data_IF_509022478063
#
_entry.id   IF_509022478063
#
_cell.length_a   1.000
_cell.length_b   1.000
_cell.length_c   1.000
_cell.angle_alpha   90.00
_cell.angle_beta   90.00
_cell.angle_gamma   90.00
#
_symmetry.space_group_name_H-M   'P 1'
#
loop_
_entity.id
_entity.type
_entity.pdbx_description
1 polymer ?
#
# COMPACT_ATOMS: atom_id res chain seq x y z
N UNK A 1 26.39 15.45 29.57
CA UNK A 1 26.24 13.99 29.07
C UNK A 1 24.74 13.28 28.85
N UNK A 2 23.86 13.66 29.50
CA UNK A 2 22.27 13.07 29.32
C UNK A 2 22.29 13.81 28.18
N UNK A 3 21.74 15.10 27.86
CA UNK A 3 21.07 15.23 26.26
C UNK A 3 21.90 14.86 25.23
N UNK A 4 22.97 14.43 25.35
CA UNK A 4 23.52 13.98 24.17
C UNK A 4 23.11 12.75 23.87
N UNK A 5 23.56 11.33 24.67
CA UNK A 5 22.76 10.18 24.79
C UNK A 5 21.39 10.13 24.38
N UNK A 6 20.53 11.18 24.82
CA UNK A 6 18.81 11.32 24.66
C UNK A 6 18.87 11.40 23.23
N UNK A 7 19.35 12.49 22.21
CA UNK A 7 19.69 12.68 20.95
C UNK A 7 20.28 11.37 20.05
N UNK A 8 21.19 10.98 20.47
CA UNK A 8 21.74 9.90 19.82
C UNK A 8 21.00 8.61 19.85
N UNK A 9 19.88 8.90 20.52
CA UNK A 9 18.86 7.55 21.00
C UNK A 9 17.92 7.69 19.97
N UNK A 10 17.24 9.43 20.02
CA UNK A 10 16.08 9.42 19.13
C UNK A 10 16.45 9.39 17.61
N UNK A 11 17.35 10.37 17.26
CA UNK A 11 17.84 10.19 15.85
C UNK A 11 17.89 8.65 15.50
N UNK A 12 18.60 7.84 16.34
CA UNK A 12 18.89 6.13 15.72
C UNK A 12 17.48 5.45 16.28
N UNK A 13 16.54 5.79 16.64
CA UNK A 13 15.02 5.58 16.42
C UNK A 13 14.17 6.28 15.37
N UNK A 14 14.44 7.29 14.85
CA UNK A 14 13.71 7.64 13.77
C UNK A 14 14.36 6.87 12.62
N UNK A 15 15.29 7.07 12.21
CA UNK A 15 16.49 6.11 11.44
C UNK A 15 16.12 4.92 11.28
N UNK A 16 15.98 4.26 12.33
CA UNK A 16 14.84 2.69 11.84
C UNK A 16 13.79 2.61 12.03
N UNK A 17 12.91 4.04 11.90
CA UNK A 17 11.74 3.97 11.04
C UNK A 17 11.34 4.14 9.62
N UNK A 18 13.05 4.82 9.32
CA UNK A 18 13.05 5.18 7.40
C UNK A 18 13.00 3.95 7.13
N UNK A 19 12.53 2.95 6.24
CA UNK A 19 12.80 2.13 5.03
C UNK A 19 13.92 2.11 4.41
N UNK A 20 14.19 2.84 3.40
CA UNK A 20 14.62 3.22 2.28
C UNK A 20 16.43 3.83 2.89
N UNK A 21 17.16 3.33 2.32
CA UNK A 21 18.57 3.48 2.69
C UNK A 21 19.08 4.82 1.84
N UNK A 22 18.55 4.70 0.86
CA UNK A 22 18.92 5.97 0.28
C UNK A 22 18.17 7.48 0.98
N UNK A 23 16.93 7.28 1.20
CA UNK A 23 16.29 8.29 2.07
C UNK A 23 17.37 8.50 3.60
N UNK A 24 17.87 7.35 3.74
CA UNK A 24 18.32 7.98 5.20
C UNK A 24 19.39 8.93 5.08
N UNK A 25 20.25 8.64 3.86
CA UNK A 25 21.08 9.61 3.85
C UNK A 25 21.00 11.05 3.47
N UNK A 26 19.45 11.21 3.38
CA UNK A 26 19.12 12.45 3.35
C UNK A 26 18.94 13.24 4.72
N UNK A 27 18.68 12.30 6.06
CA UNK A 27 18.37 12.09 7.29
C UNK A 27 19.68 12.88 8.02
N UNK A 28 20.65 12.09 7.46
CA UNK A 28 22.11 12.33 8.16
C UNK A 28 22.40 13.74 8.15
N UNK A 29 22.59 14.53 9.33
CA UNK A 29 22.77 15.76 9.60
C UNK A 29 23.86 16.03 9.09
N UNK A 30 24.14 17.06 8.48
CA UNK A 30 25.52 17.76 7.78
C UNK A 30 26.08 17.43 8.92
N UNK A 31 27.93 16.40 8.91
CA UNK A 31 28.53 16.37 10.20
C UNK A 31 28.95 17.79 10.24
N UNK A 32 29.10 19.19 10.05
CA UNK A 32 29.44 20.10 9.60
C UNK A 32 28.53 20.76 10.78
N UNK A 33 27.12 20.14 10.69
CA UNK A 33 25.80 20.84 11.77
C UNK A 33 26.20 20.16 13.04
N UNK A 34 26.27 18.95 12.67
CA UNK A 34 26.74 18.00 14.66
C UNK A 34 27.82 19.01 15.14
N UNK A 35 28.91 18.81 14.44
CA UNK A 35 30.38 20.30 14.78
C UNK A 35 29.74 21.13 15.39
N UNK A 36 28.96 21.85 14.87
CA UNK A 36 28.70 23.46 15.07
C UNK A 36 28.05 22.95 16.80
N UNK A 37 26.92 22.08 16.78
CA UNK A 37 26.37 21.78 18.13
C UNK A 37 27.44 21.48 19.18
N UNK A 38 28.08 20.64 19.06
CA UNK A 38 29.60 20.42 19.90
C UNK A 38 30.28 21.29 20.42
N UNK A 39 30.49 22.33 19.23
CA UNK A 39 31.26 23.84 19.27
C UNK A 39 30.57 24.70 20.30
N UNK A 40 29.67 25.03 19.90
CA UNK A 40 28.47 26.18 20.32
C UNK A 40 28.38 26.07 22.05
N UNK A 41 28.21 24.59 22.39
CA UNK A 41 27.31 24.37 23.72
C UNK A 41 26.14 25.24 23.73
N UNK A 42 25.37 25.34 23.08
CA UNK A 42 24.36 26.17 23.05
C UNK A 42 23.07 25.35 22.89
N UNK A 43 22.50 25.81 23.79
CA UNK A 43 20.92 25.27 23.99
C UNK A 43 19.91 25.42 22.25
N UNK A 44 20.60 26.56 22.01
CA UNK A 44 19.68 27.53 20.81
C UNK A 44 20.09 26.55 19.65
N UNK A 45 21.07 26.33 19.20
CA UNK A 45 21.89 25.68 18.17
C UNK A 45 21.33 24.20 17.80
N UNK A 46 21.29 23.49 19.32
CA UNK A 46 20.63 22.39 19.78
C UNK A 46 19.25 22.28 19.33
N UNK A 47 18.24 23.05 20.34
CA UNK A 47 17.10 23.16 19.21
C UNK A 47 16.91 23.11 17.53
N UNK A 48 17.61 24.30 16.90
CA UNK A 48 17.70 24.72 15.43
C UNK A 48 17.71 23.25 14.96
N UNK A 49 18.93 22.52 15.14
CA UNK A 49 19.07 21.27 14.32
C UNK A 49 18.19 20.15 14.77
N UNK A 50 17.60 20.07 16.09
CA UNK A 50 16.62 19.16 15.74
C UNK A 50 15.45 19.81 15.08
N UNK A 51 14.97 21.11 15.27
CA UNK A 51 13.72 21.13 14.19
C UNK A 51 14.31 21.27 12.65
N UNK A 52 15.13 21.38 12.35
CA UNK A 52 15.73 20.62 10.44
C UNK A 52 15.67 19.42 10.42
N UNK A 53 16.15 18.72 11.92
CA UNK A 53 15.81 17.54 11.39
C UNK A 53 14.53 16.50 11.87
N UNK A 54 13.66 17.24 12.36
CA UNK A 54 12.30 16.91 12.48
C UNK A 54 11.36 17.15 11.13
N UNK A 55 12.24 18.51 10.96
CA UNK A 55 11.59 19.21 9.53
C UNK A 55 11.25 17.96 8.24
N UNK A 56 12.92 17.68 8.02
CA UNK A 56 12.87 16.89 7.48
C UNK A 56 12.60 15.55 7.48
N UNK A 57 12.67 14.74 8.69
CA UNK A 57 12.04 13.20 8.60
C UNK A 57 10.45 13.88 8.23
N UNK A 58 9.64 14.90 8.51
CA UNK A 58 8.24 14.84 8.38
C UNK A 58 7.72 15.05 6.77
N UNK A 59 9.14 15.66 6.32
CA UNK A 59 8.72 15.66 4.76
C UNK A 59 9.09 14.08 4.00
N UNK A 60 9.84 13.42 4.80
CA UNK A 60 10.11 12.04 4.37
C UNK A 60 8.62 11.04 4.34
N UNK A 61 8.41 11.40 5.59
CA UNK A 61 7.41 10.55 5.57
C UNK A 61 6.28 11.23 4.66
N UNK A 62 6.01 12.47 4.54
CA UNK A 62 4.97 12.85 3.65
C UNK A 62 5.27 12.31 2.18
N UNK A 63 6.43 11.80 1.71
CA UNK A 63 6.57 11.60 0.22
C UNK A 63 6.54 10.07 0.91
N UNK A 64 6.62 9.70 1.16
CA UNK A 64 6.37 7.69 1.72
C UNK A 64 5.24 7.48 1.79
N UNK A 65 4.06 8.31 2.49
CA UNK A 65 2.82 8.35 2.53
C UNK A 65 2.08 9.15 0.60
N UNK A 66 2.68 9.82 0.33
CA UNK A 66 1.91 9.63 -1.29
C UNK A 66 2.58 8.76 -1.94
N UNK A 67 3.52 8.41 -2.24
CA UNK A 67 4.10 6.96 -3.04
C UNK A 67 3.47 6.12 -2.72
N UNK A 68 2.68 5.82 -1.34
CA UNK A 68 1.74 4.31 -1.32
C UNK A 68 0.98 4.64 -1.72
N UNK A 69 -0.21 6.08 -1.50
CA UNK A 69 -1.37 6.05 -2.25
C UNK A 69 -1.10 6.18 -3.54
N UNK A 70 -0.10 6.43 -4.08
CA UNK A 70 0.31 6.46 -5.41
C UNK A 70 0.07 4.56 -6.45
N UNK A 71 0.82 4.00 -5.16
CA UNK A 71 1.08 2.39 -5.50
C UNK A 71 -0.08 1.70 -5.51
N UNK A 72 -1.27 2.23 -4.80
CA UNK A 72 -2.95 1.84 -4.28
C UNK A 72 -3.48 2.06 -5.67
N UNK A 73 -3.42 3.41 -6.10
CA UNK A 73 -3.98 3.62 -7.04
C UNK A 73 -3.49 2.85 -7.97
N UNK A 74 -2.20 2.72 -8.52
CA UNK A 74 -1.52 1.89 -9.99
C UNK A 74 -2.05 0.20 -9.68
N UNK A 75 -2.12 0.07 -8.72
CA UNK A 75 -2.47 -1.60 -8.29
C UNK A 75 -4.20 -1.23 -8.88
N UNK A 76 -4.97 -0.67 -8.12
CA UNK A 76 -6.08 -0.41 -8.82
C UNK A 76 -6.45 -0.41 -10.34
N UNK A 77 -5.68 0.40 -10.86
CA UNK A 77 -6.18 0.57 -11.87
C UNK A 77 -5.50 -0.78 -13.30
N UNK A 78 -4.50 -1.11 -12.29
CA UNK A 78 -4.21 -2.56 -13.36
C UNK A 78 -5.34 -3.92 -12.83
N UNK A 79 -5.93 -3.50 -11.59
CA UNK A 79 -7.07 -4.48 -11.72
C UNK A 79 -8.20 -4.36 -12.53
N UNK A 80 -8.58 -3.13 -12.80
CA UNK A 80 -9.40 -2.60 -13.48
C UNK A 80 -9.59 -2.97 -14.98
N UNK A 81 -8.23 -2.71 -15.72
CA UNK A 81 -7.40 -3.16 -17.11
C UNK A 81 -7.54 -4.96 -17.19
N UNK A 82 -7.53 -4.88 -16.00
CA UNK A 82 -6.62 -6.75 -15.99
C UNK A 82 -7.93 -7.77 -15.45
N UNK A 83 -8.48 -7.38 -14.79
CA UNK A 83 -9.75 -8.40 -13.83
C UNK A 83 -9.78 -9.79 -14.38
N UNK A 84 -10.18 -9.70 -15.56
CA UNK A 84 -11.09 -10.75 -16.43
C UNK A 84 -9.79 -11.71 -16.47
N UNK A 85 -8.21 -11.40 -16.79
CA UNK A 85 -7.20 -12.42 -17.08
C UNK A 85 -6.74 -12.82 -15.66
N UNK A 86 -5.58 -14.20 -16.01
CA UNK A 86 -5.45 -14.39 -14.46
C UNK A 86 -4.07 -13.47 -14.19
N UNK A 87 -4.76 -12.49 -13.31
CA UNK A 87 -4.02 -11.46 -12.63
C UNK A 87 -3.73 -12.14 -11.01
N UNK A 88 -2.36 -11.33 -10.40
CA UNK A 88 -2.02 -12.05 -9.10
C UNK A 88 -1.06 -11.01 -8.44
N UNK A 89 -1.47 -11.15 -7.39
CA UNK A 89 -0.02 -10.24 -6.85
C UNK A 89 1.24 -10.31 -7.06
N UNK A 90 1.43 -10.97 -7.71
CA UNK A 90 2.85 -11.58 -7.92
C UNK A 90 3.17 -11.08 -9.49
N UNK A 91 2.15 -11.06 -10.74
CA UNK A 91 2.31 -10.28 -11.72
C UNK A 91 2.03 -8.65 -11.70
N UNK A 92 1.61 -8.37 -10.91
CA UNK A 92 1.22 -6.92 -10.53
C UNK A 92 2.66 -6.53 -10.16
N UNK A 93 2.73 -7.26 -9.04
CA UNK A 93 4.64 -6.75 -8.62
C UNK A 93 5.48 -6.78 -10.09
N UNK A 94 5.23 -7.70 -10.71
CA UNK A 94 6.30 -7.41 -11.43
C UNK A 94 6.22 -6.40 -12.76
N UNK A 95 5.11 -5.93 -12.65
CA UNK A 95 4.45 -4.69 -13.75
C UNK A 95 4.79 -3.73 -13.21
N UNK A 96 4.72 -3.92 -11.58
CA UNK A 96 4.94 -2.11 -10.96
C UNK A 96 6.59 -2.09 -11.12
N UNK A 97 7.60 -2.91 -10.87
CA UNK A 97 8.62 -3.49 -10.71
C UNK A 97 9.30 -3.33 -9.12
N UNK A 98 7.84 -4.03 -8.55
CA UNK A 98 7.91 -3.66 -6.88
C UNK A 98 7.95 -5.27 -6.35
N UNK A 99 8.84 -5.80 -5.19
CA UNK A 99 8.33 -7.01 -4.67
C UNK A 99 7.34 -7.14 -4.21
N UNK A 100 6.38 -8.25 -4.20
CA UNK A 100 5.29 -8.69 -4.14
C UNK A 100 5.13 -8.58 -2.53
N UNK A 101 6.22 -8.91 -2.00
CA UNK A 101 5.68 -8.81 -0.08
C UNK A 101 5.68 -7.40 0.17
N UNK A 102 6.39 -6.39 -0.91
CA UNK A 102 6.11 -4.64 0.02
C UNK A 102 4.88 -4.27 -0.35
N UNK A 103 4.59 -5.01 -1.69
CA UNK A 103 3.31 -4.28 -2.29
C UNK A 103 2.41 -4.69 -1.77
N UNK A 104 2.28 -5.84 -0.77
CA UNK A 104 1.33 -6.52 -0.07
C UNK A 104 1.24 -5.62 0.99
N UNK A 105 2.03 -5.47 1.60
CA UNK A 105 2.11 -4.85 2.79
C UNK A 105 1.32 -3.60 3.00
N UNK A 106 2.49 -2.76 1.56
CA UNK A 106 1.76 -1.06 1.69
C UNK A 106 0.30 -1.39 0.81
N UNK A 107 -0.30 -2.06 0.03
CA UNK A 107 -1.62 -1.92 -0.10
C UNK A 107 -2.65 -2.52 0.60
N UNK A 108 -2.12 -3.34 1.41
CA UNK A 108 -2.99 -3.77 2.88
C UNK A 108 -3.17 -2.75 3.97
N UNK A 109 -2.04 -1.84 3.99
CA UNK A 109 -1.53 -0.60 4.44
C UNK A 109 -2.76 0.21 4.87
N UNK A 110 -2.77 0.47 3.25
CA UNK A 110 -3.41 1.97 2.69
C UNK A 110 -5.20 1.79 2.45
N UNK A 111 -4.93 0.07 2.51
CA UNK A 111 -6.30 0.18 1.79
C UNK A 111 -7.38 -0.81 2.88
N UNK A 112 -6.76 -0.89 3.76
CA UNK A 112 -7.41 -2.57 4.56
C UNK A 112 -7.41 -3.64 4.30
N UNK A 113 -7.49 -4.25 3.51
CA UNK A 113 -7.65 -5.41 2.16
C UNK A 113 -6.32 -5.58 1.65
N UNK A 114 -6.35 -6.99 0.95
CA UNK A 114 -5.42 -7.83 0.29
C UNK A 114 -5.67 -7.32 -1.27
N UNK A 115 -4.73 -7.29 -1.94
CA UNK A 115 -4.53 -7.52 -3.43
C UNK A 115 -5.54 -8.55 -3.62
N UNK A 116 -5.55 -9.63 -3.26
CA UNK A 116 -6.57 -10.65 -3.27
C UNK A 116 -8.33 -10.13 -3.25
N UNK A 117 -7.94 -9.82 -2.45
CA UNK A 117 -9.53 -9.18 -1.91
C UNK A 117 -10.19 -8.12 -2.80
N UNK A 118 -9.33 -7.27 -3.21
CA UNK A 118 -9.13 -6.36 -4.24
C UNK A 118 -9.85 -7.13 -5.88
N UNK A 119 -8.69 -7.69 -6.18
CA UNK A 119 -9.45 -8.09 -7.14
C UNK A 119 -10.39 -9.21 -7.42
N UNK A 120 -10.59 -9.92 -6.60
CA UNK A 120 -12.17 -10.67 -6.10
C UNK A 120 -12.96 -9.59 -6.24
N UNK A 121 -13.34 -8.96 -5.19
CA UNK A 121 -14.30 -7.56 -5.01
C UNK A 121 -14.70 -6.90 -6.43
N UNK A 122 -13.44 -6.42 -6.62
CA UNK A 122 -13.70 -5.77 -8.76
C UNK A 122 -14.59 -7.14 -9.63
N UNK A 123 -14.34 -8.15 -9.58
CA UNK A 123 -15.11 -9.32 -10.26
C UNK A 123 -16.30 -9.75 -9.86
N UNK A 124 -16.70 -9.37 -8.13
CA UNK A 124 -17.55 -9.90 -7.89
C UNK A 124 -18.84 -8.92 -8.39
N UNK A 125 -18.19 -7.10 -8.24
CA UNK A 125 -19.01 -6.05 -8.68
C UNK A 125 -19.42 -6.03 -10.27
N UNK A 126 -18.47 -6.54 -11.25
CA UNK A 126 -18.55 -6.69 -12.19
C UNK A 126 -19.55 -8.28 -12.41
N UNK A 127 -18.97 -9.10 -11.83
CA UNK A 127 -20.33 -9.87 -12.23
C UNK A 127 -21.64 -9.45 -12.03
N UNK A 128 -21.82 -8.45 -10.95
CA UNK A 128 -23.36 -8.57 -10.78
C UNK A 128 -24.28 -7.62 -11.70
N UNK A 129 -23.17 -6.56 -12.11
CA UNK A 129 -23.70 -5.34 -13.28
C UNK A 129 -23.97 -6.72 -14.70
N UNK A 130 -23.33 -8.02 -14.54
CA UNK A 130 -23.72 -8.58 -15.67
C UNK A 130 -24.81 -9.34 -15.75
N UNK A 131 -24.68 -9.87 -14.07
CA UNK A 131 -26.26 -11.03 -13.55
C UNK A 131 -27.18 -9.79 -14.06
N UNK A 132 -27.58 -8.70 -13.89
CA UNK A 132 -28.28 -7.76 -13.35
C UNK A 132 -29.28 -7.65 -15.08
N UNK A 133 -28.01 -8.27 -16.20
CA UNK A 133 -28.75 -7.96 -17.50
C UNK A 133 -30.14 -9.22 -17.74
N UNK A 134 -29.69 -10.20 -17.25
CA UNK A 134 -30.79 -11.75 -17.24
C UNK A 134 -29.89 -12.14 -18.35
N UNK A 135 -29.21 -11.76 -18.80
CA UNK A 135 -28.70 -12.33 -20.46
C UNK A 135 -27.98 -13.61 -20.43
N UNK A 136 -27.13 -13.60 -19.43
CA UNK A 136 -25.87 -14.71 -19.52
C UNK A 136 -26.30 -15.91 -18.08
N UNK A 137 -26.23 -17.09 -18.13
CA UNK A 137 -25.28 -18.17 -16.95
C UNK A 137 -24.98 -17.63 -15.98
N UNK A 138 -24.77 -18.05 -14.99
CA UNK A 138 -24.20 -18.09 -13.62
C UNK A 138 -22.49 -18.09 -13.73
N UNK A 139 -22.71 -19.44 -14.40
CA UNK A 139 -21.34 -20.31 -15.34
C UNK A 139 -20.41 -19.24 -16.19
N UNK A 140 -21.13 -18.63 -16.89
CA UNK A 140 -20.97 -18.09 -18.20
C UNK A 140 -20.42 -16.46 -17.71
N UNK A 141 -20.68 -15.94 -16.55
CA UNK A 141 -20.82 -14.65 -15.73
C UNK A 141 -19.19 -15.18 -14.98
N UNK A 142 -19.42 -15.88 -14.58
CA UNK A 142 -18.08 -16.49 -13.81
C UNK A 142 -16.52 -16.27 -14.73
N UNK A 143 -16.93 -16.95 -15.95
CA UNK A 143 -15.92 -16.51 -16.92
C UNK A 143 -15.60 -15.39 -16.85
N UNK A 144 -16.40 -14.83 -17.56
CA UNK A 144 -16.41 -13.43 -18.22
C UNK A 144 -15.96 -12.39 -16.96
N UNK A 145 -15.79 -12.95 -15.83
CA UNK A 145 -14.76 -12.09 -14.99
C UNK A 145 -14.31 -12.36 -14.27
N UNK A 146 -13.59 -14.09 -15.16
CA UNK A 146 -11.81 -14.48 -15.14
C UNK A 146 -11.95 -15.21 -13.52
N UNK A 147 -13.22 -15.93 -13.28
CA UNK A 147 -12.88 -17.28 -12.27
C UNK A 147 -13.95 -17.90 -13.03
N UNK A 148 -12.93 -18.99 -13.52
CA UNK A 148 -13.22 -20.66 -14.21
C UNK A 148 -14.01 -21.30 -13.23
N UNK A 149 -13.65 -21.58 -12.64
CA UNK A 149 -14.24 -22.61 -11.46
C UNK A 149 -16.06 -22.20 -10.55
N UNK A 150 -16.98 -22.61 -11.57
CA UNK A 150 -18.06 -22.30 -10.90
C UNK A 150 -18.42 -22.14 -9.14
N UNK A 151 -17.75 -23.05 -8.70
CA UNK A 151 -17.87 -23.59 -7.19
C UNK A 151 -17.17 -22.36 -6.85
N UNK A 152 -16.13 -22.20 -6.79
CA UNK A 152 -15.12 -20.85 -6.22
C UNK A 152 -16.20 -19.81 -6.64
N UNK A 153 -16.30 -19.36 -8.10
CA UNK A 153 -17.28 -18.42 -7.89
C UNK A 153 -18.74 -18.21 -7.38
N UNK A 154 -19.08 -19.46 -7.04
CA UNK A 154 -20.25 -19.55 -6.16
C UNK A 154 -19.91 -19.26 -4.49
N UNK A 155 -18.79 -19.58 -4.04
CA UNK A 155 -18.50 -19.16 -2.75
C UNK A 155 -17.79 -17.85 -3.16
N UNK A 156 -16.96 -17.10 -3.93
CA UNK A 156 -16.55 -15.52 -3.71
C UNK A 156 -17.50 -15.29 -3.40
N UNK A 157 -18.28 -15.21 -4.98
CA UNK A 157 -19.94 -14.23 -4.69
C UNK A 157 -20.58 -13.99 -3.74
N UNK A 158 -20.81 -15.49 -2.69
CA UNK A 158 -21.66 -15.60 -1.53
C UNK A 158 -20.78 -14.29 0.33
N UNK A 159 -19.37 -14.91 -0.61
CA UNK A 159 -18.43 -14.15 0.62
C UNK A 159 -18.37 -12.44 0.47
N UNK A 160 -18.81 -11.87 -0.61
CA UNK A 160 -18.66 -10.55 -0.71
C UNK A 160 -20.58 -10.14 -0.44
N UNK A 161 -21.03 -10.51 -1.54
CA UNK A 161 -22.58 -10.35 -1.35
C UNK A 161 -23.83 -10.82 -0.61
N UNK A 162 -22.99 -11.98 0.58
CA UNK A 162 -24.12 -12.02 1.49
C UNK A 162 -25.07 -13.51 0.69
N UNK A 163 -25.10 -13.73 -0.63
CA UNK A 163 -26.06 -14.68 -1.01
C UNK A 163 -25.28 -15.23 -2.49
N UNK A 164 -26.41 -16.40 -2.51
CA UNK A 164 -25.70 -16.75 -4.48
C UNK A 164 -25.72 -16.22 -5.66
N UNK A 165 -24.75 -16.29 -6.36
CA UNK A 165 -25.56 -15.73 -7.81
C UNK A 165 -26.93 -16.22 -8.46
N UNK A 166 -27.26 -17.05 -7.94
CA UNK A 166 -28.85 -17.68 -8.56
C UNK A 166 -29.78 -16.77 -7.42
N UNK A 167 -29.61 -16.72 -6.71
CA UNK A 167 -30.58 -16.41 -5.65
C UNK A 167 -30.15 -14.33 -6.07
N UNK A 168 -29.11 -14.20 -6.27
CA UNK A 168 -29.11 -12.86 -6.90
C UNK A 168 -29.58 -12.13 -7.78
N UNK A 169 -30.12 -12.78 -9.22
CA UNK A 169 -30.75 -13.28 -10.39
C UNK A 169 -32.29 -13.28 -10.03
N UNK A 170 -32.83 -13.94 -9.15
CA UNK A 170 -33.72 -14.11 -8.91
C UNK A 170 -34.67 -12.79 -7.97
N UNK A 171 -34.00 -11.87 -8.31
CA UNK A 171 -34.87 -10.37 -7.69
C UNK A 171 -35.97 -10.09 -8.63
#
# INVERSE_FOLDING_TARGET
MRLVAFRTHLILYLVRKVKSKEKMEKILVPEKALDAVYRSKSKAALAEVMRETCEAISTILEEEQKEGSSLSRKVNSIIERDYRGKISLKDIGKELFVNSSYLSRVYKKETGYTVTDAINSYRIEKAKEILETGEYRVCEVGEMVGIEDPAYFTHVFLKYEGKSPSDFMNR
#
